data_IF_239355601869
#
_entry.id   IF_239355601869
#
_cell.length_a   1.000
_cell.length_b   1.000
_cell.length_c   1.000
_cell.angle_alpha   90.00
_cell.angle_beta   90.00
_cell.angle_gamma   90.00
#
_symmetry.space_group_name_H-M   'P 1'
#
loop_
_entity.id
_entity.type
_entity.pdbx_description
1 polymer ?
#
# COMPACT_ATOMS: atom_id res chain seq x y z
N UNK A 1 -14.72 -6.01 -6.99
CA UNK A 1 -16.34 -5.83 -7.63
C UNK A 1 -16.91 -4.82 -7.01
N UNK A 2 -17.29 -3.26 -7.68
CA UNK A 2 -17.94 -2.21 -6.51
C UNK A 2 -19.19 -3.23 -5.94
N UNK A 3 -19.50 -2.71 -4.82
CA UNK A 3 -20.46 -3.25 -4.32
C UNK A 3 -21.37 -1.96 -3.99
N UNK A 4 -22.85 -2.54 -3.78
CA UNK A 4 -24.18 -1.39 -4.02
C UNK A 4 -23.61 0.27 -3.24
N UNK A 5 -23.00 -0.16 -2.12
CA UNK A 5 -22.33 1.24 -1.17
C UNK A 5 -20.94 1.39 -1.34
N UNK A 6 -20.48 1.51 -3.09
CA UNK A 6 -19.49 2.22 -3.09
C UNK A 6 -18.15 1.75 -2.41
N UNK A 7 -18.03 0.34 -1.48
CA UNK A 7 -16.81 -0.49 -0.73
C UNK A 7 -16.69 -1.69 -1.90
N UNK A 8 -15.07 -1.66 -2.38
CA UNK A 8 -14.37 -2.74 -2.93
C UNK A 8 -14.16 -3.44 -1.85
N UNK A 9 -14.96 -5.20 -2.50
CA UNK A 9 -14.67 -6.01 -1.49
C UNK A 9 -13.57 -7.12 -2.42
N UNK A 10 -12.39 -7.40 -2.08
CA UNK A 10 -11.29 -8.20 -2.76
C UNK A 10 -11.00 -9.15 -1.71
N UNK A 11 -11.37 -10.87 -2.17
CA UNK A 11 -11.22 -11.93 -1.18
C UNK A 11 -10.12 -12.91 -2.08
N UNK A 12 -9.50 -12.63 -2.74
CA UNK A 12 -8.99 -13.95 -3.89
C UNK A 12 -8.29 -12.92 -4.93
N UNK A 13 -6.58 -13.48 -4.68
CA UNK A 13 -5.60 -13.05 -6.08
C UNK A 13 -6.04 -12.32 -7.12
N UNK A 14 -6.82 -13.18 -8.07
CA UNK A 14 -7.49 -12.36 -9.30
C UNK A 14 -8.37 -11.15 -9.02
N UNK A 15 -9.08 -11.03 -8.02
CA UNK A 15 -9.89 -9.80 -7.74
C UNK A 15 -8.65 -8.71 -7.49
N UNK A 16 -7.86 -9.39 -6.95
CA UNK A 16 -6.55 -8.25 -6.00
C UNK A 16 -5.76 -8.40 -7.16
N UNK A 17 -5.47 -8.63 -8.63
CA UNK A 17 -4.51 -8.54 -9.55
C UNK A 17 -5.30 -7.48 -10.34
N UNK A 18 -6.48 -7.88 -10.61
CA UNK A 18 -7.53 -7.01 -11.37
C UNK A 18 -7.89 -5.71 -10.97
N UNK A 19 -7.76 -5.48 -9.72
CA UNK A 19 -7.71 -3.99 -8.72
C UNK A 19 -6.78 -3.66 -8.88
N UNK A 20 -5.73 -3.77 -8.37
CA UNK A 20 -4.32 -3.19 -9.07
C UNK A 20 -4.17 -3.42 -10.73
N UNK A 21 -4.75 -3.34 -11.71
CA UNK A 21 -4.57 -3.46 -12.67
C UNK A 21 -5.69 -2.17 -13.20
N UNK A 22 -6.69 -1.98 -12.53
CA UNK A 22 -7.33 -0.64 -12.49
C UNK A 22 -7.06 0.53 -11.94
N UNK A 23 -6.43 0.55 -10.76
CA UNK A 23 -5.67 1.47 -10.07
C UNK A 23 -4.68 2.02 -10.91
N UNK A 24 -3.07 1.12 -11.45
CA UNK A 24 -2.53 1.07 -12.50
C UNK A 24 -3.04 2.00 -13.68
N UNK A 25 -4.02 1.89 -14.34
CA UNK A 25 -4.82 2.90 -14.99
C UNK A 25 -4.92 4.56 -14.85
N UNK A 26 -5.67 3.91 -13.97
CA UNK A 26 -5.88 5.59 -13.28
C UNK A 26 -4.86 6.19 -12.79
N UNK A 27 -4.05 5.70 -12.28
CA UNK A 27 -2.67 6.27 -11.97
C UNK A 27 -1.89 6.42 -13.07
N UNK A 28 -1.90 5.83 -13.98
CA UNK A 28 -0.66 6.68 -15.27
C UNK A 28 -1.63 8.00 -16.27
N UNK A 29 -2.93 8.06 -15.97
CA UNK A 29 -3.48 9.92 -16.20
C UNK A 29 -2.88 10.80 -15.79
N UNK A 30 -1.91 10.54 -14.96
CA UNK A 30 -0.68 11.54 -13.99
C UNK A 30 -1.62 12.46 -13.49
N UNK A 31 -1.22 12.95 -12.18
CA UNK A 31 -2.14 13.65 -11.07
C UNK A 31 -2.72 14.70 -11.63
N UNK A 32 -1.81 15.53 -12.65
CA UNK A 32 -2.75 16.85 -13.02
C UNK A 32 -3.86 16.18 -13.96
N UNK A 33 -4.32 15.71 -14.49
CA UNK A 33 -5.64 14.89 -15.30
C UNK A 33 -6.26 13.83 -14.45
N UNK A 34 -6.13 13.59 -13.20
CA UNK A 34 -7.00 12.74 -12.27
C UNK A 34 -8.29 13.68 -11.76
N UNK A 35 -9.53 13.11 -11.68
CA UNK A 35 -10.31 14.02 -10.99
C UNK A 35 -10.39 13.51 -9.87
N UNK A 36 -11.00 14.48 -8.72
CA UNK A 36 -11.49 14.34 -7.37
C UNK A 36 -12.22 12.88 -7.33
N UNK A 37 -12.79 12.53 -7.61
CA UNK A 37 -13.63 11.37 -8.00
C UNK A 37 -12.50 10.54 -8.13
N UNK A 38 -11.86 10.19 -9.06
CA UNK A 38 -11.24 9.39 -9.68
C UNK A 38 -10.01 8.92 -8.42
N UNK A 39 -9.04 10.09 -7.86
CA UNK A 39 -8.19 10.32 -6.39
C UNK A 39 -9.47 9.69 -5.75
N UNK A 40 -10.21 9.92 -5.17
CA UNK A 40 -10.93 9.33 -4.01
C UNK A 40 -11.07 7.63 -4.43
N UNK A 41 -11.22 7.38 -5.60
CA UNK A 41 -11.57 6.30 -6.43
C UNK A 41 -10.18 5.44 -6.18
N UNK A 42 -8.92 5.56 -6.56
CA UNK A 42 -8.13 5.08 -6.18
C UNK A 42 -7.48 5.11 -4.66
N UNK A 43 -7.92 5.83 -4.04
CA UNK A 43 -7.49 5.90 -2.63
C UNK A 43 -8.20 4.80 -2.04
N UNK A 44 -9.33 4.46 -1.99
CA UNK A 44 -10.41 3.36 -1.67
C UNK A 44 -10.20 2.18 -2.22
N UNK A 45 -9.30 1.93 -3.10
CA UNK A 45 -8.86 0.40 -4.57
C UNK A 45 -7.72 0.78 -3.63
N UNK A 46 -6.51 1.15 -3.27
CA UNK A 46 -5.41 1.64 -2.70
C UNK A 46 -5.46 0.87 -1.49
N UNK A 47 -6.42 1.75 -0.34
CA UNK A 47 -6.69 0.71 0.50
C UNK A 47 -7.15 -1.05 0.81
N UNK A 48 -8.09 -1.31 0.13
CA UNK A 48 -8.50 -2.61 -0.22
C UNK A 48 -7.43 -3.51 -0.46
N UNK A 49 -6.93 -2.77 -1.80
CA UNK A 49 -5.21 -3.73 -2.36
C UNK A 49 -4.85 -3.48 -0.90
N UNK A 50 -4.08 -3.17 -0.31
CA UNK A 50 -2.66 -3.12 0.72
C UNK A 50 -3.82 -4.36 1.49
N UNK A 51 -5.02 -4.25 2.08
CA UNK A 51 -5.16 -5.00 3.30
C UNK A 51 -5.35 -6.51 2.68
N UNK A 52 -6.05 -6.95 1.53
CA UNK A 52 -6.08 -8.02 0.31
C UNK A 52 -4.18 -8.73 0.82
N UNK A 53 -3.76 -7.58 0.27
CA UNK A 53 -2.04 -8.09 -0.10
C UNK A 53 -1.18 -8.06 1.12
N UNK A 54 -1.95 -7.62 2.58
CA UNK A 54 -1.08 -8.39 3.77
C UNK A 54 -1.61 -9.47 4.39
N UNK A 55 -2.79 -9.82 3.58
CA UNK A 55 -3.38 -10.93 4.33
C UNK A 55 -2.40 -12.46 3.67
N UNK A 56 -2.74 -12.08 1.95
CA UNK A 56 -1.58 -12.90 1.08
C UNK A 56 -0.41 -13.45 1.29
N UNK A 57 0.03 -11.75 1.60
CA UNK A 57 1.91 -11.79 1.53
C UNK A 57 2.27 -10.95 2.92
N UNK A 58 2.20 -11.91 4.24
CA UNK A 58 2.36 -11.75 5.53
C UNK A 58 3.50 -11.41 6.05
N UNK A 59 3.97 -10.14 6.18
CA UNK A 59 5.48 -9.52 6.93
C UNK A 59 5.64 -9.89 8.26
N UNK A 60 6.16 -10.86 8.07
CA UNK A 60 6.74 -11.56 9.33
C UNK A 60 8.56 -10.98 9.99
N UNK A 61 8.02 -10.75 11.15
CA UNK A 61 9.78 -10.50 11.87
C UNK A 61 10.78 -11.19 11.64
N UNK A 62 11.36 -10.72 11.75
CA UNK A 62 12.99 -11.53 11.42
C UNK A 62 12.93 -12.21 12.53
N UNK A 63 13.79 -13.87 12.39
CA UNK A 63 13.71 -14.72 13.57
C UNK A 63 15.27 -14.73 13.61
N UNK A 64 15.63 -14.34 12.83
CA UNK A 64 17.30 -14.84 12.68
C UNK A 64 17.80 -13.57 13.22
N UNK A 65 18.92 -13.83 13.94
CA UNK A 65 20.09 -12.46 14.80
C UNK A 65 20.39 -11.48 13.71
N UNK A 66 21.06 -12.40 12.84
CA UNK A 66 21.37 -11.04 11.77
C UNK A 66 20.27 -10.34 11.41
N UNK A 67 19.17 -11.02 10.94
CA UNK A 67 18.01 -10.02 10.37
C UNK A 67 17.46 -9.00 11.73
N UNK A 68 17.59 -9.38 12.64
CA UNK A 68 17.20 -8.53 13.93
C UNK A 68 17.80 -7.42 13.74
N UNK A 69 19.29 -8.07 14.19
CA UNK A 69 20.13 -6.93 14.11
C UNK A 69 20.07 -5.71 12.62
N UNK A 70 19.70 -6.22 11.39
CA UNK A 70 19.37 -5.17 10.39
C UNK A 70 18.30 -4.58 10.17
N UNK A 71 17.48 -5.07 11.53
CA UNK A 71 15.74 -3.98 11.50
C UNK A 71 16.03 -3.41 12.61
N UNK A 72 16.97 -3.51 13.49
CA UNK A 72 17.48 -2.74 14.58
C UNK A 72 18.34 -1.36 14.66
N UNK A 73 19.81 -1.61 12.95
CA UNK A 73 20.17 -0.44 12.33
C UNK A 73 19.41 -0.14 11.70
N UNK A 74 19.00 -0.05 10.97
CA UNK A 74 17.31 0.35 10.00
C UNK A 74 16.63 1.23 10.72
N UNK A 75 15.55 0.86 11.68
CA UNK A 75 15.16 1.40 12.91
C UNK A 75 15.85 2.69 13.48
N UNK A 76 17.08 2.65 14.29
CA UNK A 76 17.54 3.67 14.20
C UNK A 76 18.41 4.96 13.40
N UNK A 77 18.51 4.57 12.45
CA UNK A 77 18.77 5.11 10.98
C UNK A 77 17.78 6.09 10.67
N UNK A 78 15.70 5.66 11.14
CA UNK A 78 15.44 6.36 10.46
C UNK A 78 14.75 7.64 12.11
N UNK A 79 15.33 7.09 12.56
CA UNK A 79 15.32 8.29 14.37
C UNK A 79 15.94 9.31 13.70
N UNK A 80 17.79 8.55 13.30
CA UNK A 80 18.52 9.92 13.10
C UNK A 80 18.48 10.74 12.18
N UNK A 81 17.58 10.48 10.93
CA UNK A 81 17.42 11.12 10.01
C UNK A 81 15.99 11.81 10.25
N UNK A 82 15.32 11.63 10.87
CA UNK A 82 14.15 12.30 11.32
C UNK A 82 14.58 13.56 12.41
N UNK A 83 15.80 13.09 13.25
CA UNK A 83 16.43 14.62 13.81
C UNK A 83 16.83 15.50 13.21
N UNK A 84 17.49 14.92 11.89
CA UNK A 84 18.18 16.02 11.49
C UNK A 84 17.16 16.69 10.05
N UNK A 85 15.76 16.52 10.14
CA UNK A 85 15.09 17.48 9.46
C UNK A 85 15.05 18.63 10.01
N UNK A 86 15.00 19.17 11.32
CA UNK A 86 14.35 20.06 12.21
C UNK A 86 15.46 21.00 12.66
N UNK A 87 16.77 20.85 12.10
CA UNK A 87 17.22 22.21 12.27
C UNK A 87 17.89 23.02 11.10
#
# INVERSE_FOLDING_TARGET
MKSEHGRYEVTNEHEHATLLAHVDALMRKNEENVTVEESDEIRQMGLVAQKCGLGIYPITAPKTLEGIMELRMYEMRLEQLGHTKTQ
#
